data_IF_784149868552
#
_entry.id   IF_784149868552
#
_cell.length_a   1.000
_cell.length_b   1.000
_cell.length_c   1.000
_cell.angle_alpha   90.00
_cell.angle_beta   90.00
_cell.angle_gamma   90.00
#
_symmetry.space_group_name_H-M   'P 1'
#
loop_
_entity.id
_entity.type
_entity.pdbx_description
1 polymer ?
#
# COMPACT_ATOMS: atom_id res chain seq x y z
N UNK A 1 1.01 18.68 -0.91
CA UNK A 1 0.59 17.83 0.02
C UNK A 1 0.44 16.54 -0.92
N UNK A 2 0.88 15.29 -0.27
CA UNK A 2 1.05 14.06 -1.03
C UNK A 2 0.10 13.91 -1.88
N UNK A 3 -1.27 13.64 -1.17
CA UNK A 3 -3.14 14.08 -2.08
C UNK A 3 -2.48 14.51 -3.73
N UNK A 4 -2.36 15.95 -2.86
CA UNK A 4 -2.30 16.81 -4.39
C UNK A 4 -1.72 16.44 -5.31
N UNK A 5 -0.42 16.13 -5.26
CA UNK A 5 0.60 15.22 -6.20
C UNK A 5 0.12 14.24 -7.02
N UNK A 6 -0.67 13.29 -6.16
CA UNK A 6 -1.44 11.63 -6.74
C UNK A 6 -2.12 12.47 -7.60
N UNK A 7 -2.48 13.59 -7.30
CA UNK A 7 -4.33 14.10 -8.58
C UNK A 7 -3.88 14.30 -9.58
N UNK A 8 -2.47 15.14 -9.43
CA UNK A 8 -2.10 15.99 -10.53
C UNK A 8 -1.04 14.93 -11.53
N UNK A 9 -0.26 14.06 -10.75
CA UNK A 9 0.51 12.93 -11.55
C UNK A 9 -0.29 11.95 -12.42
N UNK A 10 -1.26 11.97 -11.74
CA UNK A 10 -2.71 10.62 -12.61
C UNK A 10 -3.35 11.59 -13.55
N UNK A 11 -3.96 12.79 -13.39
CA UNK A 11 -4.47 13.42 -14.34
C UNK A 11 -3.48 13.38 -15.60
N UNK A 12 -2.05 14.64 -15.62
CA UNK A 12 -1.32 14.36 -16.26
C UNK A 12 -0.76 13.27 -17.06
N UNK A 13 -0.66 12.02 -16.49
CA UNK A 13 -0.67 10.51 -17.08
C UNK A 13 -1.72 9.82 -18.21
N UNK A 14 -3.06 10.52 -17.43
CA UNK A 14 -4.49 10.03 -18.22
C UNK A 14 -4.18 10.64 -19.34
N UNK A 15 -3.96 12.02 -19.26
CA UNK A 15 -4.02 12.82 -20.44
C UNK A 15 -3.29 12.78 -21.38
N UNK A 16 -2.02 11.83 -20.76
CA UNK A 16 -1.11 11.45 -22.39
C UNK A 16 -1.27 9.84 -22.61
N UNK A 17 -2.41 9.55 -22.14
CA UNK A 17 -2.38 8.10 -22.63
C UNK A 17 -2.03 6.82 -22.35
N UNK A 18 -1.01 7.15 -21.11
CA UNK A 18 -0.83 6.45 -19.97
C UNK A 18 -1.43 5.52 -19.02
N UNK A 19 -2.66 5.22 -18.99
CA UNK A 19 -3.28 4.62 -18.05
C UNK A 19 -3.34 3.38 -17.62
N UNK A 20 -2.64 2.44 -19.07
CA UNK A 20 -1.92 1.60 -18.68
C UNK A 20 -0.71 1.54 -17.14
N UNK A 21 -0.03 2.45 -17.07
CA UNK A 21 1.13 2.61 -16.07
C UNK A 21 0.20 2.54 -14.83
N UNK A 22 -0.91 3.26 -14.67
CA UNK A 22 -1.62 3.50 -13.38
C UNK A 22 -1.93 2.38 -12.84
N UNK A 23 -3.08 1.48 -14.03
CA UNK A 23 -3.68 0.25 -14.17
C UNK A 23 -2.56 -0.68 -13.26
N UNK A 24 -1.52 -0.58 -14.01
CA UNK A 24 -0.19 -1.70 -13.46
C UNK A 24 0.63 -1.55 -11.90
N UNK A 25 0.39 -0.04 -11.78
CA UNK A 25 0.92 0.67 -10.22
C UNK A 25 -0.24 0.32 -9.20
N UNK A 26 -1.50 0.22 -10.19
CA UNK A 26 -3.16 -0.37 -8.87
C UNK A 26 -2.87 -1.29 -8.62
N UNK A 27 -2.51 -2.29 -9.87
CA UNK A 27 -2.66 -3.97 -9.73
C UNK A 27 -1.31 -3.88 -8.55
N UNK A 28 -0.35 -3.86 -8.80
CA UNK A 28 0.96 -4.22 -7.82
C UNK A 28 0.67 -3.57 -6.29
N UNK A 29 -0.12 -2.55 -6.13
CA UNK A 29 0.05 -2.58 -4.63
C UNK A 29 -1.11 -3.04 -4.23
N UNK A 30 -2.28 -3.90 -5.38
CA UNK A 30 -3.70 -5.04 -4.48
C UNK A 30 -2.72 -6.44 -4.50
N UNK A 31 -1.65 -6.31 -5.59
CA UNK A 31 -1.23 -7.61 -5.20
C UNK A 31 -0.31 -7.43 -3.94
N UNK A 32 0.79 -6.78 -3.51
CA UNK A 32 1.46 -6.55 -2.44
C UNK A 32 0.29 -6.84 -1.26
N UNK A 33 -0.87 -6.02 -1.23
CA UNK A 33 -1.96 -6.19 -0.05
C UNK A 33 -2.28 -7.79 0.51
N UNK A 34 -2.46 -8.66 -1.24
CA UNK A 34 -3.55 -9.60 -1.20
C UNK A 34 -2.19 -10.29 -0.19
N UNK A 35 -0.93 -10.08 -0.25
CA UNK A 35 0.30 -11.52 0.11
C UNK A 35 0.67 -11.40 1.46
N UNK A 36 -0.11 -10.11 2.27
CA UNK A 36 -0.25 -9.58 3.33
C UNK A 36 -1.50 -10.05 4.18
N UNK A 37 -2.69 -9.86 3.78
CA UNK A 37 -3.75 -9.71 4.26
C UNK A 37 -4.22 -11.19 4.36
N UNK A 38 -4.05 -12.28 3.60
CA UNK A 38 -4.47 -13.70 3.56
C UNK A 38 -3.54 -14.38 5.09
N UNK A 39 -4.82 -15.11 5.35
CA UNK A 39 -4.97 -16.21 6.81
C UNK A 39 -3.69 -17.14 7.04
N UNK A 40 -4.13 -17.78 5.58
CA UNK A 40 -3.59 -19.54 5.05
C UNK A 40 -2.64 -18.99 3.53
N UNK A 41 -1.47 -19.27 4.39
CA UNK A 41 -0.24 -18.82 3.13
C UNK A 41 -0.01 -19.58 2.48
N UNK A 42 -0.89 -21.08 2.91
CA UNK A 42 -0.76 -22.35 1.61
C UNK A 42 -1.72 -22.26 0.35
N UNK A 43 -3.06 -21.22 0.86
CA UNK A 43 -3.95 -20.78 -0.15
C UNK A 43 -3.27 -19.75 -0.86
N UNK A 44 -1.95 -18.88 -0.99
CA UNK A 44 -1.51 -17.68 -1.74
C UNK A 44 -1.21 -18.11 -2.93
N UNK A 45 -1.82 -17.71 -3.89
CA UNK A 45 -1.42 -17.66 -5.65
C UNK A 45 -0.97 -16.72 -6.19
N UNK A 46 0.16 -15.68 -5.58
CA UNK A 46 0.53 -14.67 -6.04
C UNK A 46 0.69 -14.55 -7.95
N UNK A 47 -0.07 -13.84 -8.09
CA UNK A 47 0.58 -13.08 -9.77
C UNK A 47 1.51 -12.65 -10.05
N UNK A 48 2.03 -12.50 -9.15
CA UNK A 48 3.84 -11.33 -9.38
C UNK A 48 4.20 -12.74 -7.93
N UNK A 49 5.34 -13.30 -8.24
CA UNK A 49 5.95 -13.95 -7.11
C UNK A 49 6.90 -13.10 -6.25
N UNK A 50 7.26 -11.77 -6.90
CA UNK A 50 8.29 -10.83 -6.27
C UNK A 50 7.56 -10.18 -4.50
N UNK A 51 6.38 -10.10 -4.84
CA UNK A 51 6.16 -9.27 -3.84
C UNK A 51 5.78 -10.55 -2.56
N UNK A 52 5.43 -11.62 -2.68
CA UNK A 52 5.07 -12.75 -2.33
C UNK A 52 6.50 -12.85 -1.38
N UNK A 53 7.81 -13.18 -2.50
CA UNK A 53 8.87 -13.63 -1.69
C UNK A 53 9.65 -12.59 -0.47
N UNK A 54 9.26 -11.22 -0.85
CA UNK A 54 9.78 -10.04 -0.14
C UNK A 54 8.70 -10.13 0.93
N UNK A 55 7.26 -10.73 0.97
CA UNK A 55 6.60 -10.54 2.37
C UNK A 55 7.51 -11.61 3.25
N UNK A 56 7.67 -12.88 2.69
CA UNK A 56 8.29 -14.03 3.49
C UNK A 56 9.77 -13.65 4.17
N UNK A 57 10.53 -12.83 3.56
CA UNK A 57 11.60 -12.30 3.87
C UNK A 57 11.73 -11.10 4.87
N UNK A 58 10.16 -10.57 5.35
CA UNK A 58 9.96 -9.13 5.68
C UNK A 58 10.81 -7.94 4.96
N UNK A 59 11.05 -8.06 3.97
CA UNK A 59 11.99 -7.13 3.05
C UNK A 59 11.05 -6.32 2.32
N UNK A 60 11.81 -4.99 1.72
CA UNK A 60 10.82 -3.97 0.85
C UNK A 60 10.46 -5.08 -0.86
N UNK A 61 9.55 -4.71 -0.76
CA UNK A 61 9.01 -5.31 -2.28
C UNK A 61 9.17 -4.38 -3.18
N UNK A 62 9.70 -5.00 -4.27
CA UNK A 62 10.44 -4.25 -5.62
C UNK A 62 9.43 -4.26 -6.43
N UNK A 63 8.89 -3.15 -7.01
CA UNK A 63 8.47 -2.85 -7.71
C UNK A 63 8.68 -2.96 -9.65
N UNK A 64 9.32 -4.42 -9.96
CA UNK A 64 9.97 -4.46 -10.92
C UNK A 64 9.16 -4.29 -12.54
N UNK A 65 9.48 -3.65 -13.43
CA UNK A 65 9.11 -3.59 -14.75
C UNK A 65 9.36 -4.62 -15.47
N UNK A 66 8.33 -5.58 -16.19
CA UNK A 66 8.86 -6.80 -16.51
C UNK A 66 8.25 -6.74 -18.47
N UNK A 67 8.00 -5.36 -18.77
CA UNK A 67 7.73 -5.06 -20.42
C UNK A 67 8.59 -3.24 -20.38
N UNK A 68 9.00 -3.64 -21.73
CA UNK A 68 9.76 -2.25 -22.25
C UNK A 68 8.61 -1.19 -21.85
N UNK A 69 7.36 -1.04 -22.04
CA UNK A 69 6.12 0.19 -21.07
C UNK A 69 6.47 0.40 -19.91
N UNK A 70 6.77 -0.46 -19.16
CA UNK A 70 6.68 -0.50 -17.62
C UNK A 70 8.34 0.35 -17.30
N UNK A 71 9.58 -0.35 -17.76
CA UNK A 71 10.47 0.29 -18.40
C UNK A 71 10.74 1.78 -18.29
N UNK A 72 10.01 1.96 -18.97
CA UNK A 72 9.67 3.58 -19.67
C UNK A 72 8.82 4.17 -18.64
N UNK A 73 8.41 3.62 -18.28
CA UNK A 73 6.98 4.40 -17.04
C UNK A 73 8.04 4.38 -15.69
N UNK A 74 8.88 3.64 -15.45
CA UNK A 74 9.83 4.09 -14.10
C UNK A 74 11.19 4.84 -15.06
N UNK A 75 10.99 5.57 -15.29
CA UNK A 75 12.21 6.58 -16.16
C UNK A 75 11.13 7.70 -16.28
N UNK A 76 9.75 7.98 -16.36
CA UNK A 76 9.19 8.92 -16.68
C UNK A 76 8.87 9.75 -15.51
N UNK A 77 8.61 11.27 -15.54
CA UNK A 77 8.81 12.06 -13.78
C UNK A 77 7.70 12.54 -13.90
N UNK A 78 6.37 12.57 -14.15
CA UNK A 78 5.40 12.34 -13.76
C UNK A 78 4.76 10.93 -13.12
N UNK A 79 5.66 9.65 -13.63
CA UNK A 79 5.53 8.41 -13.14
C UNK A 79 6.10 8.46 -11.77
N UNK A 80 7.55 9.11 -11.99
CA UNK A 80 8.22 8.79 -11.05
C UNK A 80 7.45 9.54 -9.44
N UNK A 81 7.31 10.95 -9.96
CA UNK A 81 6.19 11.45 -8.83
C UNK A 81 5.16 11.14 -8.63
N UNK A 82 4.70 10.17 -8.90
CA UNK A 82 3.33 9.71 -8.40
C UNK A 82 3.84 8.22 -7.46
N UNK A 83 4.66 7.85 -8.16
CA UNK A 83 5.49 6.81 -7.31
C UNK A 83 5.83 6.81 -5.85
N UNK A 84 6.49 8.19 -5.59
CA UNK A 84 7.18 8.55 -4.60
C UNK A 84 5.83 9.14 -3.57
N UNK A 85 4.87 10.27 -4.47
CA UNK A 85 3.71 10.23 -4.19
C UNK A 85 2.81 9.19 -2.97
N UNK A 86 2.83 8.37 -3.31
CA UNK A 86 2.05 7.35 -3.14
C UNK A 86 3.18 6.50 -1.98
N UNK A 87 4.62 6.96 -1.34
CA UNK A 87 5.18 6.19 -0.99
C UNK A 87 6.12 5.20 -0.86
N UNK A 88 6.48 5.45 -2.49
CA UNK A 88 7.42 3.72 -2.87
C UNK A 88 8.60 4.96 -2.66
N UNK A 89 9.59 3.93 -2.53
CA UNK A 89 11.10 4.57 -2.06
C UNK A 89 11.76 3.57 -3.65
N UNK A 90 11.99 5.60 -4.29
CA UNK A 90 12.52 5.50 -5.39
C UNK A 90 13.95 4.43 -5.80
N UNK A 91 14.16 4.47 -7.00
CA UNK A 91 15.78 4.05 -7.19
C UNK A 91 17.02 4.82 -6.73
N UNK A 92 17.79 4.87 -6.32
CA UNK A 92 19.34 5.32 -5.73
C UNK A 92 20.43 4.79 -6.32
N UNK A 93 21.76 5.49 -6.61
CA UNK A 93 23.13 4.96 -6.57
C UNK A 93 23.60 3.94 -5.87
N UNK A 94 22.64 3.94 -4.41
CA UNK A 94 23.37 3.40 -3.27
C UNK A 94 22.48 1.93 -3.18
N UNK A 95 22.03 1.38 -4.40
CA UNK A 95 21.50 -0.05 -4.53
C UNK A 95 20.78 -0.40 -4.82
N UNK A 96 19.04 0.43 -4.73
CA UNK A 96 18.14 0.29 -5.01
C UNK A 96 18.15 0.22 -6.56
N UNK A 97 17.96 -0.70 -7.37
CA UNK A 97 17.94 -0.36 -8.50
C UNK A 97 16.30 -0.28 -9.52
N UNK A 98 15.35 -0.27 -8.72
CA UNK A 98 14.26 -0.72 -9.06
C UNK A 98 13.33 0.11 -7.72
N UNK A 99 12.00 1.04 -8.21
CA UNK A 99 11.06 1.67 -7.12
C UNK A 99 10.41 0.23 -5.92
N UNK A 100 10.71 0.64 -4.71
CA UNK A 100 10.31 -0.32 -3.58
C UNK A 100 9.09 -0.09 -2.92
N UNK A 101 8.10 -0.64 -2.82
CA UNK A 101 7.20 -1.19 -1.90
C UNK A 101 7.68 -1.08 -0.20
N UNK A 102 7.34 -0.36 0.87
CA UNK A 102 8.47 -0.30 2.05
C UNK A 102 7.63 -1.57 2.86
N UNK A 103 8.53 -2.36 3.60
CA UNK A 103 7.87 -3.32 4.51
C UNK A 103 7.04 -3.03 5.35
N UNK A 104 7.21 -1.84 5.78
CA UNK A 104 6.04 -1.01 7.41
C UNK A 104 5.13 -0.30 6.38
N UNK A 105 4.85 0.08 4.83
CA UNK A 105 3.71 0.31 4.75
C UNK A 105 2.62 -0.36 4.40
N UNK A 106 1.25 0.00 5.29
CA UNK A 106 0.48 -0.54 5.85
C UNK A 106 -1.02 -0.83 4.74
N UNK A 107 -1.10 -2.05 5.29
CA UNK A 107 -2.23 -2.82 4.03
C UNK A 107 -3.20 -1.62 3.53
N UNK A 108 -3.87 -0.74 4.64
CA UNK A 108 -5.19 0.01 4.00
C UNK A 108 -4.45 1.60 3.01
N UNK A 109 -3.49 2.00 3.35
CA UNK A 109 -2.74 2.87 2.94
C UNK A 109 -2.33 2.53 1.48
N UNK A 110 -1.98 1.43 1.15
CA UNK A 110 -1.99 0.82 -0.30
C UNK A 110 -2.86 0.66 -0.60
N UNK A 111 -4.10 0.22 0.04
CA UNK A 111 -5.58 0.15 -0.15
C UNK A 111 -6.27 1.83 -0.77
N UNK A 112 -5.53 2.73 0.27
CA UNK A 112 -6.12 4.29 -0.37
C UNK A 112 -5.70 4.83 -1.27
N UNK A 113 -4.40 4.60 -1.88
CA UNK A 113 -3.72 4.76 -3.05
C UNK A 113 -4.06 3.94 -4.02
N UNK A 114 -4.55 2.99 -4.22
CA UNK A 114 -5.22 2.00 -5.24
C UNK A 114 -6.11 2.76 -5.62
N UNK A 115 -7.54 3.39 -4.92
CA UNK A 115 -8.69 3.86 -5.01
C UNK A 115 -8.50 5.00 -5.59
N UNK A 116 -7.08 5.71 -5.46
CA UNK A 116 -7.02 7.59 -5.83
C UNK A 116 -6.83 7.10 -7.35
N UNK A 117 -5.78 5.99 -7.67
CA UNK A 117 -5.34 5.76 -9.30
C UNK A 117 -6.40 5.14 -10.26
N UNK A 118 -7.54 4.93 -9.59
CA UNK A 118 -8.64 4.69 -10.25
C UNK A 118 -9.60 3.11 -9.82
N UNK A 119 -10.69 3.04 -10.32
CA UNK A 119 -11.80 2.49 -10.02
C UNK A 119 -11.18 0.95 -9.37
N UNK A 120 -11.50 0.24 -8.81
CA UNK A 120 -11.49 -0.85 -8.09
C UNK A 120 -12.77 -1.68 -8.18
N UNK A 121 -12.69 -2.77 -9.06
CA UNK A 121 -13.88 -3.74 -9.44
C UNK A 121 -13.80 -4.93 -8.14
N UNK A 122 -14.03 -5.13 -7.07
CA UNK A 122 -14.15 -6.00 -6.06
C UNK A 122 -14.32 -7.64 -6.60
N UNK A 123 -14.89 -7.56 -7.50
CA UNK A 123 -15.01 -8.84 -8.17
C UNK A 123 -13.77 -9.38 -8.88
N UNK A 124 -12.85 -8.14 -9.18
CA UNK A 124 -11.56 -8.68 -9.64
C UNK A 124 -10.02 -8.78 -8.05
N UNK A 125 -10.66 -8.62 -7.18
CA UNK A 125 -10.03 -8.69 -5.74
C UNK A 125 -9.86 -10.28 -5.49
N UNK A 126 -8.15 -10.53 -5.41
CA UNK A 126 -7.76 -11.95 -5.02
C UNK A 126 -8.16 -12.21 -3.26
N UNK A 127 -8.78 -10.98 -2.21
CA UNK A 127 -9.07 -10.88 -1.29
C UNK A 127 -10.28 -10.28 -0.72
N UNK A 128 -10.70 -10.70 0.36
CA UNK A 128 -11.79 -9.68 0.68
C UNK A 128 -11.39 -8.31 1.61
N UNK A 129 -11.19 -6.89 1.49
CA UNK A 129 -11.40 -5.75 1.78
C UNK A 129 -11.66 -5.94 3.44
N UNK A 130 -11.96 -6.88 4.11
CA UNK A 130 -12.55 -6.85 5.13
C UNK A 130 -11.45 -7.54 6.10
N UNK A 131 -10.05 -8.41 5.56
CA UNK A 131 -8.98 -8.83 6.16
C UNK A 131 -7.95 -8.04 6.22
N UNK A 132 -8.32 -6.78 5.21
CA UNK A 132 -7.40 -5.69 5.83
C UNK A 132 -7.24 -5.57 7.17
N UNK A 133 -8.50 -4.96 7.68
CA UNK A 133 -8.49 -4.71 8.94
C UNK A 133 -8.56 -5.81 10.19
N UNK A 134 -8.42 -7.00 9.63
CA UNK A 134 -7.84 -8.15 10.72
C UNK A 134 -6.33 -8.52 10.55
N UNK A 135 -5.62 -7.98 9.67
CA UNK A 135 -4.37 -8.02 9.29
C UNK A 135 -3.76 -6.95 10.18
N UNK A 136 -4.31 -6.01 10.27
CA UNK A 136 -3.95 -4.63 10.95
C UNK A 136 -4.00 -4.74 12.90
N UNK A 137 -5.38 -4.92 13.14
CA UNK A 137 -5.33 -5.68 14.25
C UNK A 137 -4.49 -6.61 14.88
N UNK A 138 -4.27 -7.48 14.19
CA UNK A 138 -3.17 -8.81 14.44
C UNK A 138 -1.73 -8.18 14.83
N UNK A 139 -1.19 -7.62 13.61
CA UNK A 139 0.02 -6.04 13.55
C UNK A 139 0.12 -5.81 14.97
N UNK A 140 -1.15 -4.34 15.42
CA UNK A 140 -1.17 -4.32 16.41
C UNK A 140 -1.06 -4.93 17.95
N UNK A 141 -1.44 -5.85 17.93
CA UNK A 141 -1.67 -6.71 19.08
C UNK A 141 0.23 -7.48 19.47
N UNK A 142 0.65 -7.56 17.72
CA UNK A 142 1.94 -8.60 18.34
C UNK A 142 3.27 -6.95 18.72
N UNK A 143 2.69 -5.92 18.71
CA UNK A 143 3.88 -4.99 18.95
C UNK A 143 3.50 -4.41 20.67
N UNK A 144 2.18 -4.14 20.71
CA UNK A 144 1.55 -4.21 22.31
C UNK A 144 1.92 -5.33 23.22
N UNK A 145 2.30 -6.68 22.56
CA UNK A 145 2.88 -7.58 23.34
C UNK A 145 4.35 -7.28 23.41
N UNK A 146 5.30 -6.73 22.68
CA UNK A 146 6.16 -6.55 23.10
C UNK A 146 7.31 -5.26 23.92
N UNK A 147 6.06 -4.30 23.94
CA UNK A 147 6.47 -3.21 24.79
C UNK A 147 5.94 -3.02 26.24
N UNK A 148 4.83 -4.53 26.13
CA UNK A 148 4.80 -4.97 27.70
C UNK A 148 5.05 -5.89 28.46
N UNK A 149 6.45 -6.23 28.20
CA UNK A 149 7.43 -7.11 28.61
C UNK A 149 8.01 -6.02 30.02
N UNK A 150 7.71 -7.02 31.55
CA UNK A 150 8.26 -6.07 32.82
C UNK A 150 9.61 -6.06 32.88
N UNK A 151 10.39 -4.94 32.43
CA UNK A 151 11.68 -5.11 32.80
C UNK A 151 12.14 -5.34 33.76
N UNK A 152 12.67 -6.26 34.22
CA UNK A 152 13.21 -6.99 35.17
C UNK A 152 14.68 -5.98 35.17
N UNK A 153 15.07 -4.82 35.18
CA UNK A 153 16.22 -3.96 35.11
C UNK A 153 15.56 -2.49 35.99
N UNK A 154 15.93 -3.07 37.24
CA UNK A 154 16.23 -1.84 38.12
C UNK A 154 17.73 -0.97 38.00
N UNK A 155 17.76 0.25 37.37
CA UNK A 155 18.70 1.56 38.15
C UNK A 155 18.22 2.87 37.04
N UNK A 156 17.75 3.70 37.17
CA UNK A 156 17.94 5.14 37.26
C UNK A 156 18.07 6.31 35.77
N UNK A 157 16.94 6.60 35.32
CA UNK A 157 17.58 7.83 35.02
C UNK A 157 17.40 8.37 33.71
N UNK A 158 16.33 9.08 33.45
CA UNK A 158 16.75 10.85 32.00
C UNK A 158 15.79 10.00 31.41
N UNK A 159 14.41 11.52 30.96
CA UNK A 159 13.89 11.51 29.83
C UNK A 159 14.20 11.82 28.92
N UNK A 160 12.51 11.54 27.95
CA UNK A 160 12.99 12.09 26.02
C UNK A 160 11.52 11.25 25.94
N UNK A 161 11.02 12.07 25.29
CA UNK A 161 9.62 11.83 25.31
C UNK A 161 9.71 11.33 23.19
N UNK A 162 9.20 10.28 22.87
CA UNK A 162 8.39 10.07 22.28
C UNK A 162 7.19 10.22 21.70
N UNK A 163 6.73 10.89 20.44
CA UNK A 163 5.56 11.12 20.34
C UNK A 163 5.15 10.19 19.26
N UNK A 164 4.66 9.12 19.95
CA UNK A 164 3.80 7.95 19.25
C UNK A 164 2.40 8.48 19.08
N UNK A 165 1.74 8.45 17.70
CA UNK A 165 0.51 8.88 17.23
C UNK A 165 0.02 7.93 17.71
N UNK A 166 -0.73 7.70 19.16
CA UNK A 166 -1.54 6.74 19.38
C UNK A 166 -3.07 6.81 18.53
N UNK A 167 -3.41 5.97 17.35
CA UNK A 167 -4.43 5.86 16.43
C UNK A 167 -5.77 5.30 17.36
N UNK A 168 -6.41 5.81 18.54
CA UNK A 168 -8.23 5.30 19.03
C UNK A 168 -8.32 4.20 18.93
N UNK A 169 -8.44 3.16 19.72
CA UNK A 169 -8.86 1.86 19.06
C UNK A 169 -10.43 1.66 19.15
N UNK A 170 -10.92 2.92 19.16
CA UNK A 170 -12.80 3.44 18.58
C UNK A 170 -12.89 3.73 16.85
N UNK A 171 -11.78 4.05 16.47
CA UNK A 171 -11.61 4.59 14.97
C UNK A 171 -11.76 3.22 13.91
N UNK A 172 -11.88 1.67 14.43
CA UNK A 172 -11.74 0.70 13.37
C UNK A 172 -12.77 0.33 12.90
N UNK A 173 -14.39 0.34 13.83
CA UNK A 173 -15.62 0.01 12.65
C UNK A 173 -15.88 0.90 11.88
N UNK A 174 -15.02 2.19 12.34
CA UNK A 174 -15.66 3.01 11.07
C UNK A 174 -14.73 3.18 10.10
N UNK A 175 -13.29 2.66 10.49
CA UNK A 175 -12.40 2.30 8.97
C UNK A 175 -13.16 1.18 7.62
N UNK A 176 -14.02 -0.07 8.42
CA UNK A 176 -14.60 -0.71 7.46
C UNK A 176 -15.66 -0.44 6.88
N UNK A 177 -16.48 0.29 7.70
CA UNK A 177 -18.02 1.12 7.05
C UNK A 177 -17.44 1.96 6.04
N UNK A 178 -16.34 3.00 5.89
CA UNK A 178 -15.41 3.57 5.11
C UNK A 178 -14.76 3.35 3.91
N UNK A 179 -14.15 2.29 4.20
CA UNK A 179 -14.04 1.21 3.15
C UNK A 179 -15.06 0.96 2.19
N UNK A 180 -15.73 0.29 2.75
CA UNK A 180 -17.50 -0.32 1.91
C UNK A 180 -17.71 0.80 1.74
N UNK A 181 -18.04 2.14 2.24
CA UNK A 181 -18.85 3.03 2.04
C UNK A 181 -18.45 3.36 0.32
N UNK A 182 -16.57 3.80 0.39
CA UNK A 182 -15.80 4.21 -0.95
C UNK A 182 -15.83 3.41 -2.30
N UNK A 183 -15.75 2.15 -1.80
CA UNK A 183 -15.91 1.14 -3.25
C UNK A 183 -17.86 1.42 -3.31
N UNK A 184 -18.81 1.50 -2.73
CA UNK A 184 -19.45 1.57 -2.72
C UNK A 184 -19.99 3.27 -3.97
N UNK A 185 -19.56 3.90 -3.43
CA UNK A 185 -19.42 5.73 -4.14
C UNK A 185 -19.01 5.33 -5.26
N UNK A 186 -17.45 4.96 -5.87
CA UNK A 186 -16.74 4.61 -6.78
C UNK A 186 -17.27 3.63 -7.59
N UNK A 187 -18.49 2.35 -7.15
CA UNK A 187 -19.23 2.07 -8.09
C UNK A 187 -20.22 2.74 -9.11
N UNK A 188 -20.42 3.56 -8.10
CA UNK A 188 -21.63 5.00 -9.04
C UNK A 188 -21.29 6.06 -9.50
N UNK A 189 -20.02 5.78 -9.58
CA UNK A 189 -19.42 6.91 -11.25
C UNK A 189 -19.48 6.46 -12.26
N UNK A 190 -20.55 6.88 -13.23
CA UNK A 190 -21.29 6.57 -14.68
C UNK A 190 -19.98 7.14 -15.47
N UNK A 191 -20.19 6.02 -15.99
CA UNK A 191 -18.60 5.95 -17.67
C UNK A 191 -19.04 7.61 -18.19
N UNK A 192 -18.53 8.25 -18.04
CA UNK A 192 -19.11 9.82 -19.16
C UNK A 192 -18.44 9.00 -20.71
N UNK A 193 -19.21 8.73 -21.35
CA UNK A 193 -19.31 8.40 -22.77
C UNK A 193 -19.54 10.22 -23.07
N UNK A 194 -18.21 10.58 -24.26
CA UNK A 194 -18.15 11.16 -25.59
C UNK A 194 -16.44 11.63 -25.53
#
# INVERSE_FOLDING_TARGET
PAELRIEKCTEHLLDNGRKGWLTWLQSSLLEAIYVRVIPDIRQIRPKEPVFWHSYLLDEPSPFVPYTRDQESAVKDPYFLCLLDAVGLVLPNPKGIAYPVIPSDMLPHQMFDYALKLGAIHPEKLNFNPNDISVYEWKMFQVTATFDSAPDKSSDGGGGGGATGSSIDAHMWPNLVHLMNNQLAINQQQPQKTA
#
